data_IF_362699375005
#
_entry.id   IF_362699375005
#
_cell.length_a   1.000
_cell.length_b   1.000
_cell.length_c   1.000
_cell.angle_alpha   90.00
_cell.angle_beta   90.00
_cell.angle_gamma   90.00
#
_symmetry.space_group_name_H-M   'P 1'
#
loop_
_entity.id
_entity.type
_entity.pdbx_description
1 polymer ?
#
# COMPACT_ATOMS: atom_id res chain seq x y z
N UNK A 1 -41.13 31.51 -20.51
CA UNK A 1 -40.56 30.32 -20.81
C UNK A 1 -38.77 30.41 -20.18
N UNK A 2 -39.50 29.35 -18.71
CA UNK A 2 -39.00 29.41 -18.04
C UNK A 2 -38.04 28.09 -17.68
N UNK A 3 -36.38 27.98 -17.75
CA UNK A 3 -35.21 26.71 -17.96
C UNK A 3 -35.88 26.48 -16.54
N UNK A 4 -36.12 24.87 -16.28
CA UNK A 4 -35.73 24.47 -14.70
C UNK A 4 -34.19 24.02 -14.91
N UNK A 5 -33.38 24.10 -13.32
CA UNK A 5 -32.55 23.71 -13.18
C UNK A 5 -32.38 22.10 -12.97
N UNK A 6 -31.65 21.98 -13.87
CA UNK A 6 -31.44 20.21 -14.08
C UNK A 6 -30.57 19.67 -12.77
N UNK A 7 -31.23 19.57 -11.96
CA UNK A 7 -30.36 19.03 -10.87
C UNK A 7 -29.54 18.29 -11.16
N UNK A 8 -27.96 18.29 -10.66
CA UNK A 8 -26.94 17.22 -10.91
C UNK A 8 -27.37 16.06 -9.63
N UNK A 9 -27.19 14.77 -10.90
CA UNK A 9 -27.46 13.87 -10.10
C UNK A 9 -26.10 13.16 -9.22
N UNK A 10 -26.51 13.28 -7.95
CA UNK A 10 -25.22 12.97 -7.21
C UNK A 10 -24.81 11.06 -7.76
N UNK A 11 -24.01 10.72 -9.01
CA UNK A 11 -23.47 9.48 -9.08
C UNK A 11 -22.73 8.81 -8.20
N UNK A 12 -23.60 7.86 -7.73
CA UNK A 12 -23.20 7.21 -6.79
C UNK A 12 -21.41 6.71 -6.96
N UNK A 13 -20.67 7.38 -6.00
CA UNK A 13 -19.14 7.35 -5.97
C UNK A 13 -19.17 8.50 -4.53
N UNK A 14 -18.56 7.29 -3.69
CA UNK A 14 -18.61 7.92 -2.07
C UNK A 14 -17.20 9.27 -2.32
N UNK A 15 -17.82 10.43 -1.21
CA UNK A 15 -17.28 12.04 -2.24
C UNK A 15 -16.01 11.85 -1.02
N UNK A 16 -15.38 12.96 -1.30
CA UNK A 16 -14.10 13.28 -0.47
C UNK A 16 -13.78 12.52 0.90
N UNK A 17 -15.21 12.86 1.98
CA UNK A 17 -14.88 12.35 3.51
C UNK A 17 -15.04 10.75 2.94
N UNK A 18 -15.40 10.04 2.32
CA UNK A 18 -15.70 8.59 1.99
C UNK A 18 -13.51 8.16 1.66
N UNK A 19 -13.25 8.81 0.95
CA UNK A 19 -11.93 9.07 -0.05
C UNK A 19 -10.81 9.20 1.69
N UNK A 20 -11.24 10.17 2.44
CA UNK A 20 -10.72 10.20 3.86
C UNK A 20 -10.81 8.76 4.86
N UNK A 21 -12.03 8.45 4.50
CA UNK A 21 -12.08 7.00 5.26
C UNK A 21 -11.54 5.99 5.17
N UNK A 22 -10.78 6.06 3.79
CA UNK A 22 -10.50 4.72 3.02
C UNK A 22 -9.27 4.93 2.86
N UNK A 23 -8.45 5.81 2.51
CA UNK A 23 -7.14 5.81 3.28
C UNK A 23 -6.96 5.92 4.65
N UNK A 24 -7.67 6.68 5.56
CA UNK A 24 -7.19 6.10 6.89
C UNK A 24 -6.97 4.77 7.16
N UNK A 25 -8.00 3.76 6.68
CA UNK A 25 -8.32 2.55 6.61
C UNK A 25 -6.91 1.94 6.09
N UNK A 26 -7.07 1.93 4.94
CA UNK A 26 -5.81 1.70 4.19
C UNK A 26 -4.29 2.06 5.31
N UNK A 27 -4.08 3.62 5.79
CA UNK A 27 -3.32 3.70 6.66
C UNK A 27 -3.06 3.17 7.94
N UNK A 28 -4.22 2.53 8.24
CA UNK A 28 -3.88 1.56 9.49
C UNK A 28 -3.92 -0.13 9.05
N UNK A 29 -4.21 -0.42 7.84
CA UNK A 29 -3.64 -1.81 7.35
C UNK A 29 -2.51 -1.85 6.76
N UNK A 30 -1.87 -0.25 6.44
CA UNK A 30 -0.25 -0.51 6.21
C UNK A 30 0.28 -0.45 7.44
N UNK A 31 -0.11 0.24 8.65
CA UNK A 31 0.58 -0.20 10.24
C UNK A 31 0.58 -1.24 10.37
N UNK A 32 -0.52 -2.05 10.45
CA UNK A 32 -0.40 -3.77 10.91
C UNK A 32 0.34 -4.36 10.10
N UNK A 33 0.74 -4.04 8.76
CA UNK A 33 1.63 -4.75 7.63
C UNK A 33 2.79 -4.36 8.07
N UNK A 34 3.31 -3.28 8.23
CA UNK A 34 4.26 -3.20 9.09
C UNK A 34 5.15 -3.66 10.56
N UNK A 35 3.99 -4.16 11.38
CA UNK A 35 3.99 -4.33 12.93
C UNK A 35 4.68 -6.27 12.00
N UNK A 36 4.10 -6.29 11.34
CA UNK A 36 4.19 -7.96 10.98
C UNK A 36 5.21 -8.07 10.32
N UNK A 37 6.24 -7.17 9.04
CA UNK A 37 7.24 -7.58 8.66
C UNK A 37 8.01 -6.82 9.50
N UNK A 38 7.91 -5.94 10.72
CA UNK A 38 9.00 -6.16 11.68
C UNK A 38 9.08 -6.83 12.68
N UNK A 39 8.39 -7.93 13.06
CA UNK A 39 8.27 -8.95 13.81
C UNK A 39 9.35 -10.13 13.26
N UNK A 40 8.87 -10.57 11.96
CA UNK A 40 9.37 -11.40 10.90
C UNK A 40 11.16 -10.55 11.06
N UNK A 41 11.71 -9.35 10.76
CA UNK A 41 12.86 -8.95 10.16
C UNK A 41 13.63 -9.33 11.62
N UNK A 42 12.82 -9.23 13.15
CA UNK A 42 13.28 -9.42 14.36
C UNK A 42 13.53 -10.38 14.50
N UNK A 43 12.62 -11.65 14.09
CA UNK A 43 12.55 -13.14 14.22
C UNK A 43 13.94 -13.51 13.30
N UNK A 44 14.32 -12.98 12.05
CA UNK A 44 15.58 -13.81 10.89
C UNK A 44 16.49 -13.06 11.27
N UNK A 45 16.93 -11.59 12.45
CA UNK A 45 18.07 -10.82 12.47
C UNK A 45 18.23 -11.68 13.91
N UNK A 46 17.73 -12.53 14.44
CA UNK A 46 17.88 -13.19 15.72
C UNK A 46 18.77 -14.56 15.61
N UNK A 47 18.13 -14.97 14.01
CA UNK A 47 18.32 -16.27 13.89
C UNK A 47 17.77 -17.23 14.29
N UNK A 48 16.37 -16.78 14.49
CA UNK A 48 15.57 -17.48 15.48
C UNK A 48 13.98 -17.46 14.79
N UNK A 49 13.51 -18.25 13.86
CA UNK A 49 12.46 -18.07 13.60
C UNK A 49 11.13 -19.38 14.41
N UNK A 50 10.91 -19.14 15.26
CA UNK A 50 9.70 -19.83 15.89
C UNK A 50 8.68 -20.36 15.17
N UNK A 51 7.95 -19.78 14.34
CA UNK A 51 7.13 -20.02 13.18
C UNK A 51 7.27 -19.74 11.61
N UNK A 52 7.63 -20.55 10.87
CA UNK A 52 7.89 -19.97 9.45
C UNK A 52 6.39 -20.06 8.81
N UNK A 53 6.01 -21.36 9.11
CA UNK A 53 4.46 -21.42 8.83
C UNK A 53 3.60 -19.81 8.65
N UNK A 54 3.47 -19.70 9.90
CA UNK A 54 2.51 -18.50 10.55
C UNK A 54 3.08 -17.53 9.63
N UNK A 55 4.69 -17.55 9.81
CA UNK A 55 5.45 -15.77 9.19
C UNK A 55 4.76 -15.53 7.44
N UNK A 56 4.82 -17.20 6.62
CA UNK A 56 4.77 -17.17 5.29
C UNK A 56 2.63 -17.00 5.04
N UNK A 57 2.36 -17.23 6.09
CA UNK A 57 0.59 -17.33 5.98
C UNK A 57 0.31 -15.85 6.06
N UNK A 58 0.89 -15.43 7.64
CA UNK A 58 0.79 -13.87 7.81
C UNK A 58 0.79 -12.82 6.36
N UNK A 59 1.86 -13.55 6.02
CA UNK A 59 1.97 -12.65 4.72
C UNK A 59 1.58 -12.62 3.77
N UNK A 60 1.12 -13.65 3.13
CA UNK A 60 -0.12 -14.48 2.03
C UNK A 60 -1.00 -13.22 2.22
N UNK A 61 -2.01 -13.58 3.70
CA UNK A 61 -3.09 -12.87 3.88
C UNK A 61 -3.30 -11.57 3.68
N UNK A 62 -1.91 -10.96 4.31
CA UNK A 62 -1.96 -9.47 3.96
C UNK A 62 -1.52 -9.21 2.51
N UNK A 63 -1.35 -9.34 1.43
CA UNK A 63 -1.17 -9.29 0.53
C UNK A 63 -2.84 -9.36 -0.25
N UNK A 64 -3.46 -10.00 -0.09
CA UNK A 64 -4.93 -10.17 -0.48
C UNK A 64 -5.88 -8.85 0.21
N UNK A 65 -5.63 -8.80 2.11
CA UNK A 65 -5.83 -7.47 2.09
C UNK A 65 -5.60 -5.92 1.58
N UNK A 66 -4.50 -5.85 1.02
CA UNK A 66 -3.71 -4.70 0.80
C UNK A 66 -4.21 -4.51 -0.94
N UNK A 67 -4.14 -6.03 -1.58
CA UNK A 67 -5.49 -5.89 -2.77
C UNK A 67 -6.25 -5.29 -2.85
N UNK A 68 -7.15 -5.44 -2.18
CA UNK A 68 -8.19 -5.59 -1.69
C UNK A 68 -8.76 -3.69 -1.86
N UNK A 69 -7.97 -3.34 -0.71
CA UNK A 69 -7.87 -1.81 -0.30
C UNK A 69 -7.16 -1.00 -0.99
N UNK A 70 -6.38 -1.82 -2.30
CA UNK A 70 -5.99 -0.64 -3.16
C UNK A 70 -6.86 -0.69 -4.71
N UNK A 71 -7.56 -1.82 -4.52
CA UNK A 71 -8.92 -1.65 -5.51
C UNK A 71 -9.69 -0.35 -4.90
N UNK A 72 -10.15 -0.51 -4.02
CA UNK A 72 -11.23 0.60 -2.98
C UNK A 72 -10.70 1.68 -3.53
N UNK A 73 -9.02 2.17 -3.69
CA UNK A 73 -8.54 3.43 -3.25
C UNK A 73 -8.45 4.00 -5.02
N UNK A 74 -8.42 3.06 -5.90
CA UNK A 74 -8.44 3.25 -7.17
C UNK A 74 -9.89 3.68 -7.95
N UNK A 75 -10.74 2.77 -6.66
CA UNK A 75 -11.97 3.77 -7.57
C UNK A 75 -12.34 5.44 -7.20
N UNK A 76 -11.63 5.62 -5.87
CA UNK A 76 -11.25 6.94 -5.61
C UNK A 76 -10.45 7.79 -6.34
N UNK A 77 -9.35 7.61 -6.70
CA UNK A 77 -9.08 8.10 -7.30
C UNK A 77 -8.89 9.31 -8.57
N UNK A 78 -9.81 8.58 -9.29
CA UNK A 78 -10.19 9.54 -10.41
C UNK A 78 -11.42 10.69 -9.60
N UNK A 79 -12.28 10.50 -8.58
CA UNK A 79 -12.36 11.59 -8.32
C UNK A 79 -11.44 12.54 -7.49
N UNK A 80 -10.63 12.30 -6.74
CA UNK A 80 -9.49 13.02 -6.07
C UNK A 80 -8.91 13.95 -7.62
N UNK A 81 -8.67 13.17 -8.72
CA UNK A 81 -7.63 13.81 -9.67
C UNK A 81 -8.67 14.65 -10.39
N UNK A 82 -9.64 14.50 -10.18
CA UNK A 82 -10.66 15.84 -11.21
C UNK A 82 -10.72 17.07 -10.54
N UNK A 83 -10.22 17.17 -9.01
CA UNK A 83 -9.75 18.22 -8.38
C UNK A 83 -8.77 18.79 -9.05
N UNK A 84 -8.75 20.44 -8.92
CA UNK A 84 -7.79 21.12 -9.34
C UNK A 84 -6.94 21.36 -8.15
N UNK A 85 -5.75 21.60 -8.39
CA UNK A 85 -5.07 22.44 -7.22
C UNK A 85 -5.08 23.03 -5.89
N UNK A 86 -5.87 23.86 -6.26
CA UNK A 86 -6.54 25.00 -5.36
C UNK A 86 -8.04 24.36 -4.33
N UNK A 87 -8.72 23.22 -5.57
CA UNK A 87 -9.48 22.72 -4.35
C UNK A 87 -8.63 21.36 -3.37
N UNK A 88 -7.40 20.59 -4.31
CA UNK A 88 -7.17 19.87 -2.97
C UNK A 88 -6.55 20.83 -1.90
N UNK A 89 -6.12 22.09 -1.84
CA UNK A 89 -5.28 22.64 -0.85
C UNK A 89 -6.49 22.92 0.34
N UNK A 90 -8.21 22.82 -0.21
CA UNK A 90 -8.94 23.20 0.92
C UNK A 90 -8.90 21.80 1.77
N UNK A 91 -8.24 20.49 1.05
CA UNK A 91 -8.09 19.34 1.82
C UNK A 91 -6.98 18.43 2.48
N UNK A 92 -6.33 19.49 3.49
CA UNK A 92 -4.92 19.17 3.82
C UNK A 92 -5.07 17.61 4.41
N UNK A 93 -5.77 17.12 5.13
CA UNK A 93 -5.48 15.99 5.82
C UNK A 93 -5.72 14.76 4.73
N UNK A 94 -6.32 14.67 3.53
CA UNK A 94 -6.38 14.08 2.14
C UNK A 94 -4.78 13.75 2.01
N UNK A 95 -4.26 15.18 1.29
CA UNK A 95 -2.92 15.10 1.33
C UNK A 95 -2.06 14.64 1.95
N UNK A 96 -2.36 14.97 3.28
CA UNK A 96 -1.47 14.57 4.64
C UNK A 96 -1.22 12.98 4.95
N UNK A 97 -2.63 12.31 4.12
CA UNK A 97 -2.97 11.21 4.40
C UNK A 97 -1.99 9.87 3.40
N UNK A 98 -2.19 10.49 2.32
CA UNK A 98 -1.38 10.29 1.08
C UNK A 98 0.25 10.32 1.25
N UNK A 99 0.50 11.54 1.54
CA UNK A 99 1.63 11.39 2.19
C UNK A 99 1.91 10.09 2.65
N UNK A 100 1.38 10.05 4.43
CA UNK A 100 1.86 8.93 5.18
C UNK A 100 1.66 7.79 4.71
N UNK A 101 0.64 7.50 4.00
CA UNK A 101 0.71 6.13 3.13
C UNK A 101 1.82 5.93 2.44
N UNK A 102 2.08 6.70 1.43
CA UNK A 102 3.19 6.58 0.61
C UNK A 102 4.33 6.42 1.64
N UNK A 103 4.85 7.24 2.33
CA UNK A 103 5.89 6.94 3.85
C UNK A 103 6.18 5.35 4.27
N UNK A 104 4.74 5.13 4.75
CA UNK A 104 4.55 3.62 5.12
C UNK A 104 4.77 2.89 4.31
N UNK A 105 4.09 2.80 2.85
CA UNK A 105 4.52 1.51 1.92
C UNK A 105 6.19 1.51 1.53
N UNK A 106 6.65 2.77 0.96
CA UNK A 106 8.17 2.59 1.66
C UNK A 106 8.73 2.04 2.38
N UNK A 107 8.44 2.25 3.36
CA UNK A 107 9.02 1.42 4.50
C UNK A 107 9.03 0.37 4.68
N UNK A 108 8.04 -0.36 4.39
CA UNK A 108 7.15 -2.01 4.41
C UNK A 108 8.55 -2.13 3.20
N UNK A 109 8.75 -1.95 2.21
CA UNK A 109 9.32 -2.52 0.78
C UNK A 109 10.81 -2.42 1.32
N UNK A 110 11.16 -1.40 1.76
CA UNK A 110 12.71 -1.50 2.66
C UNK A 110 12.83 -3.00 3.53
N UNK A 111 11.91 -2.53 4.57
CA UNK A 111 11.82 -3.75 4.72
C UNK A 111 11.82 -5.17 4.94
N UNK A 112 10.82 -5.12 3.92
CA UNK A 112 10.67 -6.66 3.47
C UNK A 112 11.95 -7.24 2.36
N UNK A 113 12.53 -5.96 1.77
CA UNK A 113 14.11 -6.46 1.09
C UNK A 113 15.06 -6.87 2.10
N UNK A 114 14.56 -6.40 3.00
CA UNK A 114 16.13 -6.93 4.25
C UNK A 114 16.06 -7.99 4.67
N UNK A 115 14.84 -8.16 5.00
CA UNK A 115 13.99 -9.36 5.24
C UNK A 115 14.37 -10.45 4.05
N UNK A 116 13.97 -10.59 2.84
CA UNK A 116 14.40 -11.44 2.05
C UNK A 116 15.95 -11.80 1.85
N UNK A 117 17.00 -10.79 2.68
CA UNK A 117 18.53 -10.67 2.21
C UNK A 117 18.93 -11.59 3.61
N UNK A 118 17.82 -11.23 4.52
CA UNK A 118 18.37 -12.15 5.75
C UNK A 118 17.72 -13.67 5.76
N UNK A 119 16.76 -14.11 5.07
CA UNK A 119 16.18 -15.64 4.60
C UNK A 119 16.93 -15.87 3.71
N UNK A 120 17.86 -15.27 2.80
CA UNK A 120 18.70 -15.65 1.69
C UNK A 120 19.67 -15.99 2.70
N UNK A 121 20.58 -15.13 3.45
CA UNK A 121 21.52 -15.64 4.37
C UNK A 121 21.68 -16.64 5.32
N UNK A 122 20.53 -16.61 5.81
CA UNK A 122 19.91 -18.11 7.13
C UNK A 122 19.65 -19.31 5.87
N UNK A 123 19.70 -19.56 4.77
CA UNK A 123 19.37 -20.40 3.92
C UNK A 123 17.93 -20.94 3.83
N UNK A 124 17.00 -20.22 4.42
CA UNK A 124 15.77 -20.26 4.76
C UNK A 124 14.34 -20.40 3.72
N UNK A 125 15.22 -19.83 2.42
CA UNK A 125 14.33 -19.49 1.26
C UNK A 125 13.80 -20.81 0.79
N UNK A 126 12.06 -20.73 0.21
CA UNK A 126 11.84 -21.40 0.21
C UNK A 126 12.17 -22.36 -1.32
N UNK A 127 12.51 -23.46 -2.10
CA UNK A 127 12.94 -23.63 -3.61
C UNK A 127 11.70 -22.37 -4.71
N UNK A 128 10.46 -22.13 -4.11
CA UNK A 128 9.49 -21.54 -5.43
C UNK A 128 10.08 -20.16 -4.97
N UNK A 129 10.52 -19.09 -3.85
CA UNK A 129 10.47 -17.98 -3.14
C UNK A 129 12.07 -17.77 -3.80
N UNK A 130 13.04 -18.21 -4.23
CA UNK A 130 13.82 -17.21 -4.67
C UNK A 130 13.73 -16.61 -5.96
N UNK A 131 14.24 -14.86 -5.48
CA UNK A 131 13.58 -13.85 -6.33
C UNK A 131 14.47 -13.94 -7.56
N UNK A 132 13.86 -13.60 -8.58
CA UNK A 132 14.39 -13.69 -9.84
C UNK A 132 15.80 -12.30 -9.54
N UNK A 133 16.83 -12.66 -10.32
CA UNK A 133 17.99 -11.49 -9.90
C UNK A 133 17.44 -10.12 -10.29
N UNK A 134 16.74 -9.88 -11.30
CA UNK A 134 16.19 -8.74 -11.40
C UNK A 134 15.43 -7.78 -10.31
N UNK A 135 14.61 -8.11 -9.15
CA UNK A 135 13.99 -7.62 -8.45
C UNK A 135 15.16 -7.02 -6.96
N UNK A 136 16.26 -6.98 -7.10
CA UNK A 136 17.23 -6.58 -6.61
C UNK A 136 17.56 -5.28 -6.86
N UNK A 137 17.18 -4.90 -7.76
CA UNK A 137 17.39 -3.27 -8.53
C UNK A 137 16.31 -2.35 -7.94
N UNK A 138 17.17 -1.19 -7.57
CA UNK A 138 16.17 -0.24 -6.51
C UNK A 138 15.62 0.39 -7.68
N UNK A 139 16.05 0.89 -9.12
CA UNK A 139 16.14 1.94 -10.23
C UNK A 139 14.90 0.73 -10.79
N UNK A 140 14.63 -0.82 -10.64
CA UNK A 140 13.26 -1.12 -11.41
C UNK A 140 12.16 -1.19 -10.80
N UNK A 141 11.82 -1.16 -9.47
CA UNK A 141 10.90 -0.22 -9.00
C UNK A 141 9.99 1.19 -8.93
N UNK A 142 11.43 1.99 -8.69
CA UNK A 142 11.20 3.46 -9.65
C UNK A 142 10.71 3.38 -10.86
N UNK A 143 10.97 2.67 -11.74
CA UNK A 143 10.74 2.83 -13.44
C UNK A 143 9.34 1.76 -13.10
N UNK A 144 9.02 1.31 -12.88
CA UNK A 144 7.70 0.47 -12.75
C UNK A 144 6.51 1.67 -12.31
N UNK A 145 6.86 2.08 -10.87
CA UNK A 145 5.95 3.15 -10.78
C UNK A 145 5.54 4.11 -11.58
N UNK A 146 7.10 4.65 -12.32
CA UNK A 146 6.47 5.68 -13.48
C UNK A 146 6.04 5.55 -15.12
N UNK A 147 6.31 3.90 -15.09
CA UNK A 147 5.42 3.39 -16.00
C UNK A 147 4.04 2.18 -16.32
N UNK A 148 3.15 2.98 -14.71
CA UNK A 148 2.04 2.26 -15.03
C UNK A 148 1.21 3.53 -15.38
N UNK A 149 0.34 3.36 -16.41
CA UNK A 149 -0.48 4.78 -16.74
C UNK A 149 -1.57 5.14 -16.04
#
# INVERSE_FOLDING_TARGET
>A
MSFPPETLHPGTGGGLPALEQELRAHLTLCGELLAVVQREHQQLKTGHVDDLNGLLQAREGMLERLTAAQETLFAHKETWMALNPAQREKHPAISALIRQDLDLIMKIVSLDRENEQLLLRHKLVPANHLPPAQRQNPNLIARMYKDQP
#
